data_IF_251512975776
#
_entry.id   IF_251512975776
#
_cell.length_a   1.000
_cell.length_b   1.000
_cell.length_c   1.000
_cell.angle_alpha   90.00
_cell.angle_beta   90.00
_cell.angle_gamma   90.00
#
_symmetry.space_group_name_H-M   'P 1'
#
loop_
_entity.id
_entity.type
_entity.pdbx_description
1 polymer ?
#
# COMPACT_ATOMS: atom_id res chain seq x y z
N UNK A 1 7.17 -34.18 -16.63
CA UNK A 1 6.63 -34.88 -15.46
C UNK A 1 6.52 -33.63 -14.20
N UNK A 2 5.61 -34.04 -13.49
CA UNK A 2 5.55 -33.29 -12.54
C UNK A 2 6.37 -33.98 -11.00
N UNK A 3 7.39 -32.92 -10.86
CA UNK A 3 8.39 -33.21 -9.79
C UNK A 3 7.31 -33.44 -8.10
N UNK A 4 6.97 -34.45 -7.81
CA UNK A 4 6.59 -34.95 -6.75
C UNK A 4 7.74 -34.52 -5.55
N UNK A 5 6.94 -33.35 -4.74
CA UNK A 5 8.07 -33.06 -3.82
C UNK A 5 7.93 -34.08 -2.93
N UNK A 6 9.18 -34.64 -1.91
CA UNK A 6 9.42 -35.68 -0.95
C UNK A 6 8.61 -34.88 0.23
N UNK A 7 7.44 -35.02 0.74
CA UNK A 7 6.80 -34.56 1.54
C UNK A 7 7.38 -34.98 3.18
N UNK A 8 9.18 -34.42 3.05
CA UNK A 8 9.81 -34.22 4.68
C UNK A 8 8.20 -33.31 4.85
N UNK A 9 8.13 -34.23 7.08
CA UNK A 9 7.54 -33.85 7.20
C UNK A 9 7.30 -32.47 8.32
N UNK A 10 7.16 -31.67 6.84
CA UNK A 10 6.59 -29.64 6.87
C UNK A 10 5.26 -29.46 7.49
N UNK A 11 5.36 -30.30 8.57
CA UNK A 11 3.95 -29.44 9.07
C UNK A 11 3.63 -27.81 9.31
N UNK A 12 3.48 -26.77 8.71
CA UNK A 12 2.53 -25.73 8.79
C UNK A 12 1.60 -25.58 9.63
N UNK A 13 1.60 -24.36 10.40
CA UNK A 13 0.34 -23.94 11.82
C UNK A 13 -0.21 -22.77 10.40
N UNK A 14 0.05 -22.60 9.59
CA UNK A 14 -0.64 -21.24 8.29
C UNK A 14 -0.20 -21.70 7.09
N UNK A 15 -1.30 -21.78 6.56
CA UNK A 15 -0.78 -21.59 5.04
C UNK A 15 -1.41 -20.18 4.47
N UNK A 16 -0.83 -19.67 3.37
CA UNK A 16 -1.59 -18.09 3.11
C UNK A 16 -1.39 -18.60 1.27
N UNK A 17 -2.03 -18.79 0.58
CA UNK A 17 -2.01 -19.08 -0.64
C UNK A 17 -2.20 -17.80 -1.24
N UNK A 18 -1.29 -17.12 -2.09
CA UNK A 18 -0.76 -16.22 -2.50
C UNK A 18 0.35 -15.15 -2.21
N UNK A 19 1.51 -15.00 -3.60
CA UNK A 19 2.45 -14.18 -2.81
C UNK A 19 2.47 -12.61 -3.02
N UNK A 20 1.20 -12.37 -3.50
CA UNK A 20 0.84 -10.22 -3.82
C UNK A 20 0.87 -9.79 -2.53
N UNK A 21 1.34 -8.80 -1.99
CA UNK A 21 1.58 -7.95 -0.65
C UNK A 21 0.31 -8.11 0.59
N UNK A 22 -0.69 -8.53 0.17
CA UNK A 22 -1.73 -8.56 1.53
C UNK A 22 -1.52 -9.93 1.81
N UNK A 23 -0.83 -10.99 1.02
CA UNK A 23 -0.78 -12.59 1.61
C UNK A 23 0.97 -12.46 2.74
N UNK A 24 2.08 -11.54 1.49
CA UNK A 24 3.39 -11.47 2.26
C UNK A 24 3.08 -10.41 3.61
N UNK A 25 2.70 -9.49 4.18
CA UNK A 25 2.69 -8.83 4.73
C UNK A 25 1.39 -8.97 6.14
N UNK A 26 0.48 -9.81 5.70
CA UNK A 26 0.27 -11.19 6.71
C UNK A 26 0.80 -11.90 7.42
N UNK A 27 1.46 -12.51 6.42
CA UNK A 27 2.71 -13.56 6.94
C UNK A 27 3.14 -12.94 7.78
N UNK A 28 4.32 -11.59 7.55
CA UNK A 28 5.27 -11.04 8.50
C UNK A 28 4.83 -10.49 9.73
N UNK A 29 3.04 -10.16 9.51
CA UNK A 29 2.57 -9.29 10.74
C UNK A 29 2.66 -10.49 11.77
N UNK A 30 1.87 -11.81 11.34
CA UNK A 30 1.71 -13.02 11.92
C UNK A 30 3.03 -13.30 12.58
N UNK A 31 3.98 -13.71 11.79
CA UNK A 31 5.74 -14.34 12.56
C UNK A 31 5.59 -13.35 13.44
N UNK A 32 5.83 -12.10 13.16
CA UNK A 32 6.12 -10.73 14.27
C UNK A 32 4.99 -10.82 15.64
N UNK A 33 4.19 -11.06 15.38
CA UNK A 33 3.09 -11.60 16.61
C UNK A 33 3.29 -12.96 16.80
N UNK A 34 3.55 -13.92 16.33
CA UNK A 34 3.29 -15.32 16.79
C UNK A 34 5.00 -15.59 16.40
N UNK A 35 5.97 -15.83 16.74
CA UNK A 35 7.35 -15.66 16.41
C UNK A 35 7.69 -17.50 16.34
N UNK A 36 6.58 -18.04 17.03
CA UNK A 36 7.03 -19.73 17.05
C UNK A 36 6.12 -20.41 15.85
N UNK A 37 5.01 -19.60 15.60
CA UNK A 37 4.57 -20.41 14.34
C UNK A 37 5.16 -20.41 12.81
N UNK A 38 4.86 -21.46 12.28
CA UNK A 38 5.43 -22.29 10.94
C UNK A 38 4.66 -21.39 10.08
N UNK A 39 4.68 -20.86 9.25
CA UNK A 39 3.98 -19.85 8.09
C UNK A 39 4.95 -20.25 6.56
N UNK A 40 3.51 -20.72 5.98
CA UNK A 40 4.02 -21.24 4.54
C UNK A 40 2.79 -20.21 3.33
N UNK A 41 3.81 -19.63 2.73
CA UNK A 41 2.95 -18.86 1.99
C UNK A 41 3.38 -19.48 0.55
N UNK A 42 2.67 -19.66 -0.28
CA UNK A 42 2.48 -20.24 -1.40
C UNK A 42 1.88 -19.27 -2.34
N UNK A 43 3.23 -19.20 -3.75
CA UNK A 43 2.67 -18.18 -4.55
C UNK A 43 2.86 -19.22 -6.57
N UNK A 44 1.72 -19.19 -7.18
CA UNK A 44 1.70 -19.89 -8.37
C UNK A 44 2.73 -19.37 -9.29
N UNK A 45 3.25 -18.05 -9.38
CA UNK A 45 4.06 -17.65 -10.27
C UNK A 45 5.47 -17.58 -9.62
N UNK A 46 6.51 -17.64 -10.81
CA UNK A 46 7.93 -17.76 -10.32
C UNK A 46 8.72 -16.60 -9.90
N UNK A 47 7.73 -15.49 -9.32
CA UNK A 47 8.15 -14.39 -8.54
C UNK A 47 7.01 -13.67 -7.48
N UNK A 48 6.97 -13.33 -6.01
CA UNK A 48 6.42 -12.60 -5.64
C UNK A 48 5.75 -11.28 -6.48
N UNK A 49 4.59 -10.98 -5.99
CA UNK A 49 4.50 -9.70 -6.90
C UNK A 49 3.63 -9.37 -7.97
N UNK A 50 3.82 -11.01 -9.38
CA UNK A 50 3.57 -10.98 -10.00
C UNK A 50 2.46 -10.45 -10.78
N UNK A 51 1.44 -10.51 -10.04
CA UNK A 51 0.03 -9.64 -10.41
C UNK A 51 -0.80 -8.43 -10.41
N UNK A 52 -1.75 -7.98 -9.87
CA UNK A 52 -1.66 -7.20 -9.16
C UNK A 52 -1.12 -6.24 -8.36
N UNK A 53 -0.23 -6.80 -7.22
CA UNK A 53 0.75 -5.45 -6.52
C UNK A 53 2.11 -5.40 -7.30
N UNK A 54 2.39 -5.55 -8.53
CA UNK A 54 3.39 -5.32 -9.53
C UNK A 54 2.83 -4.41 -10.56
N UNK A 55 1.36 -4.46 -10.91
CA UNK A 55 0.84 -3.65 -12.00
C UNK A 55 -0.45 -2.78 -11.13
N UNK A 56 -0.21 -1.83 -10.39
CA UNK A 56 -0.77 -0.92 -9.99
C UNK A 56 -0.42 0.84 -9.96
N UNK A 57 -1.15 1.71 -9.64
CA UNK A 57 -0.73 2.70 -10.03
C UNK A 57 0.72 3.09 -8.77
N UNK A 58 1.18 2.82 -7.72
CA UNK A 58 2.24 2.96 -7.27
C UNK A 58 1.60 4.11 -6.44
N UNK A 59 0.70 4.25 -5.80
CA UNK A 59 0.43 5.51 -5.04
C UNK A 59 0.16 5.07 -3.38
N UNK A 60 1.01 5.90 -2.80
CA UNK A 60 0.49 6.00 -1.10
C UNK A 60 -0.68 6.79 -1.23
N UNK A 61 -1.95 6.05 -1.15
CA UNK A 61 -3.09 6.69 -0.83
C UNK A 61 -3.42 7.80 0.73
N UNK A 62 -3.90 8.87 0.83
CA UNK A 62 -4.06 9.60 1.77
C UNK A 62 -5.41 9.44 3.22
N UNK A 63 -6.73 8.30 2.19
CA UNK A 63 -7.70 7.97 2.77
C UNK A 63 -8.79 9.10 2.58
N UNK A 64 -8.21 10.13 1.56
CA UNK A 64 -9.46 11.31 1.16
C UNK A 64 -10.87 10.78 0.79
N UNK A 65 -10.87 10.20 0.12
CA UNK A 65 -12.21 9.85 -0.70
C UNK A 65 -13.14 8.62 0.27
N UNK A 66 -12.81 8.26 1.28
CA UNK A 66 -13.96 7.48 1.94
C UNK A 66 -14.43 7.63 2.78
N UNK A 67 -15.58 7.47 3.57
CA UNK A 67 -16.66 7.98 4.24
C UNK A 67 -15.92 7.49 5.52
N UNK A 68 -16.08 8.95 6.27
CA UNK A 68 -15.20 9.13 7.88
C UNK A 68 -16.09 8.03 8.12
N UNK A 69 -14.89 7.22 9.46
CA UNK A 69 -15.68 6.60 10.05
C UNK A 69 -15.79 5.25 9.65
N UNK A 70 -15.65 4.98 8.38
CA UNK A 70 -15.29 3.48 7.99
C UNK A 70 -14.01 3.06 8.29
N UNK A 71 -14.04 1.49 7.87
CA UNK A 71 -12.53 1.08 8.14
C UNK A 71 -11.73 0.54 6.90
N UNK A 72 -12.44 1.08 6.20
CA UNK A 72 -11.70 1.91 4.59
C UNK A 72 -11.00 2.89 5.02
N UNK A 73 -11.42 3.78 5.94
CA UNK A 73 -10.50 5.22 6.00
C UNK A 73 -9.68 4.77 6.96
N UNK A 74 -9.80 4.70 8.03
CA UNK A 74 -8.96 3.99 9.34
C UNK A 74 -7.79 3.10 8.83
N UNK A 75 -8.24 2.11 7.97
CA UNK A 75 -6.90 1.09 7.71
C UNK A 75 -6.14 2.05 6.26
N UNK A 76 -6.55 2.88 5.57
CA UNK A 76 -6.17 3.64 4.58
C UNK A 76 -4.93 4.35 5.63
N UNK A 77 -5.15 5.25 5.92
CA UNK A 77 -4.81 6.54 7.39
C UNK A 77 -3.55 5.54 8.17
N UNK A 78 -4.12 4.58 8.75
CA UNK A 78 -3.17 4.06 9.65
C UNK A 78 -1.92 3.40 8.57
N UNK A 79 -2.75 2.45 7.68
CA UNK A 79 -2.25 1.88 6.52
C UNK A 79 -0.67 2.56 6.15
N UNK A 80 -0.79 3.77 5.48
CA UNK A 80 0.15 4.39 5.07
C UNK A 80 0.98 5.15 5.41
N UNK A 81 0.60 5.33 6.73
CA UNK A 81 1.65 5.57 8.62
C UNK A 81 2.85 4.51 8.64
N UNK A 82 1.99 3.38 8.62
CA UNK A 82 2.95 1.96 8.90
C UNK A 82 3.76 1.73 7.00
N UNK A 83 3.30 1.80 6.58
CA UNK A 83 3.88 2.07 5.20
C UNK A 83 5.41 2.65 4.77
N UNK A 84 4.67 4.10 5.60
CA UNK A 84 5.65 5.03 4.97
C UNK A 84 6.91 4.38 5.85
N UNK A 85 6.82 4.50 7.02
CA UNK A 85 7.74 4.10 8.30
C UNK A 85 8.21 2.82 7.73
N UNK A 86 7.88 1.90 7.22
CA UNK A 86 8.42 0.59 7.17
C UNK A 86 9.53 0.89 6.29
N UNK A 87 9.02 1.63 4.61
CA UNK A 87 9.77 2.00 3.58
C UNK A 87 11.07 2.31 3.74
N UNK A 88 10.76 3.90 4.96
CA UNK A 88 12.07 4.33 5.32
C UNK A 88 13.21 3.40 6.15
N UNK A 89 12.46 2.51 7.00
CA UNK A 89 13.04 1.68 7.90
C UNK A 89 14.20 0.58 7.57
N UNK A 90 13.31 0.15 6.30
CA UNK A 90 14.08 -0.81 5.66
C UNK A 90 14.75 -0.57 3.87
N UNK A 91 14.90 0.77 4.05
CA UNK A 91 14.98 1.73 2.67
C UNK A 91 15.02 1.37 1.53
N UNK A 92 13.14 1.15 1.08
CA UNK A 92 12.57 0.73 0.32
C UNK A 92 12.46 2.34 -0.52
N UNK A 93 12.68 2.73 -1.86
CA UNK A 93 12.71 3.74 -2.60
C UNK A 93 11.28 4.12 -2.68
N UNK A 94 10.80 5.39 -2.62
CA UNK A 94 9.40 5.78 -2.33
C UNK A 94 9.71 7.49 -2.00
N UNK A 95 9.08 8.37 -2.65
CA UNK A 95 8.35 9.98 -2.31
C UNK A 95 7.14 10.49 -2.27
N UNK A 96 7.07 11.10 -1.03
CA UNK A 96 6.09 11.88 -0.37
C UNK A 96 5.87 13.18 -0.93
N UNK A 97 5.69 13.18 -2.43
CA UNK A 97 5.50 14.58 -3.65
C UNK A 97 4.15 14.96 -3.52
N UNK A 98 3.10 14.45 -2.76
CA UNK A 98 2.01 14.89 -2.67
C UNK A 98 1.05 14.71 -4.06
N UNK A 99 -0.02 15.27 -3.85
CA UNK A 99 -0.96 15.38 -5.00
C UNK A 99 -1.96 16.16 -5.38
N UNK A 100 -2.26 16.99 -6.22
CA UNK A 100 -3.34 17.82 -6.53
C UNK A 100 -4.91 17.03 -7.02
N UNK A 101 -5.73 17.31 -6.29
CA UNK A 101 -6.87 16.99 -7.03
C UNK A 101 -7.65 18.46 -7.63
N UNK A 102 -8.36 18.27 -8.62
CA UNK A 102 -8.59 19.53 -9.42
C UNK A 102 -10.19 19.76 -10.12
N UNK A 103 -10.80 20.36 -9.72
CA UNK A 103 -12.30 20.90 -9.94
C UNK A 103 -12.12 21.78 -11.18
N UNK A 104 -12.58 21.28 -12.67
CA UNK A 104 -12.01 21.70 -14.14
C UNK A 104 -13.58 22.38 -14.13
N UNK A 105 -14.69 22.31 -13.44
CA UNK A 105 -16.20 23.19 -13.96
C UNK A 105 -16.63 23.41 -12.31
N UNK A 106 -17.95 24.18 -12.62
CA UNK A 106 -18.09 25.00 -11.65
C UNK A 106 -19.14 23.79 -11.18
N UNK A 107 -19.60 22.72 -11.14
CA UNK A 107 -20.23 21.92 -10.78
C UNK A 107 -19.61 20.60 -9.88
N UNK A 108 -18.31 20.91 -10.25
CA UNK A 108 -17.65 19.62 -9.88
C UNK A 108 -17.20 20.19 -8.06
N UNK A 109 -17.18 21.36 -7.64
CA UNK A 109 -17.00 22.14 -6.63
C UNK A 109 -17.56 21.76 -5.26
N UNK A 110 -19.08 21.31 -5.48
CA UNK A 110 -19.44 20.45 -4.50
C UNK A 110 -19.19 19.02 -4.19
N UNK A 111 -18.81 18.55 -5.49
CA UNK A 111 -18.22 17.13 -4.84
C UNK A 111 -16.79 16.95 -4.21
N UNK A 112 -16.07 18.39 -4.80
CA UNK A 112 -14.68 18.63 -4.43
C UNK A 112 -14.81 18.96 -2.66
N UNK A 113 -15.74 19.91 -2.35
CA UNK A 113 -16.04 20.08 -0.70
C UNK A 113 -16.25 19.17 -0.14
N UNK A 114 -17.23 18.09 -0.66
CA UNK A 114 -17.12 17.20 -0.11
C UNK A 114 -16.00 16.08 0.26
N UNK A 115 -15.51 15.95 -0.63
CA UNK A 115 -13.90 15.16 -0.68
C UNK A 115 -13.53 15.54 0.21
N UNK A 116 -13.18 17.13 0.84
CA UNK A 116 -12.50 17.82 1.32
C UNK A 116 -12.69 17.85 2.33
N UNK A 117 -14.15 17.55 3.24
CA UNK A 117 -14.86 17.68 4.28
C UNK A 117 -14.45 15.91 4.85
N UNK A 118 -14.40 14.81 3.87
CA UNK A 118 -14.13 13.65 4.33
C UNK A 118 -12.79 13.39 4.78
N UNK A 119 -11.85 14.24 3.64
CA UNK A 119 -9.83 14.07 4.22
C UNK A 119 -10.00 14.64 5.56
N UNK A 120 -10.44 15.90 5.81
CA UNK A 120 -10.45 16.60 7.23
C UNK A 120 -10.98 15.43 8.40
N UNK A 121 -11.79 15.20 8.41
CA UNK A 121 -12.50 13.89 9.00
C UNK A 121 -11.98 12.66 9.25
N UNK A 122 -11.61 12.07 8.17
CA UNK A 122 -10.14 11.11 8.49
C UNK A 122 -8.60 11.36 8.90
N UNK A 123 -8.61 12.91 8.68
CA UNK A 123 -7.52 13.11 9.61
C UNK A 123 -6.14 12.85 8.29
N UNK A 124 -6.43 13.47 7.54
CA UNK A 124 -5.80 13.38 6.22
C UNK A 124 -4.88 14.83 6.30
N UNK A 125 -3.43 14.52 6.90
CA UNK A 125 -2.32 15.49 7.55
C UNK A 125 -2.35 16.48 6.24
N UNK A 126 -2.44 17.69 6.67
CA UNK A 126 -2.03 18.69 5.93
C UNK A 126 -2.86 19.16 4.77
N UNK A 127 -4.21 18.46 4.43
CA UNK A 127 -5.04 19.00 3.00
C UNK A 127 -5.23 20.34 3.32
N UNK A 128 -5.12 21.25 2.20
CA UNK A 128 -5.78 22.37 2.00
C UNK A 128 -6.39 22.81 0.35
N UNK A 129 -7.45 23.90 0.35
CA UNK A 129 -7.75 23.86 -0.71
C UNK A 129 -7.20 25.17 -1.53
N UNK A 130 -6.68 24.74 -2.42
CA UNK A 130 -5.72 25.79 -3.55
C UNK A 130 -6.65 26.27 -4.57
N UNK A 131 -6.41 27.91 -5.05
CA UNK A 131 -6.78 28.37 -6.19
C UNK A 131 -6.27 27.69 -7.73
N UNK A 132 -6.32 28.04 -8.60
CA UNK A 132 -6.58 27.87 -9.93
C UNK A 132 -4.30 28.55 -10.31
N UNK A 133 -4.10 29.34 -9.75
CA UNK A 133 -2.61 30.21 -9.09
C UNK A 133 -1.80 28.96 -8.70
N UNK A 134 -2.21 28.70 -7.62
CA UNK A 134 -1.51 27.26 -7.14
C UNK A 134 -1.43 25.80 -7.73
N UNK A 135 -2.32 25.95 -8.24
CA UNK A 135 -2.21 24.41 -9.05
C UNK A 135 -1.76 24.94 -10.12
N UNK A 136 -1.38 25.67 -11.00
CA UNK A 136 -0.13 25.90 -11.46
C UNK A 136 1.40 25.75 -10.82
N UNK A 137 1.29 26.24 -10.18
CA UNK A 137 2.60 26.39 -9.18
C UNK A 137 3.21 24.82 -9.36
N UNK A 138 2.28 24.04 -8.68
CA UNK A 138 2.26 22.65 -8.13
C UNK A 138 3.30 22.00 -9.62
N UNK A 139 1.68 21.98 -10.75
CA UNK A 139 1.44 20.76 -11.82
C UNK A 139 1.53 22.31 -13.30
N UNK A 140 2.34 22.89 -13.50
CA UNK A 140 2.33 23.39 -14.61
C UNK A 140 1.44 22.98 -16.10
N UNK A 141 1.07 22.37 -16.00
CA UNK A 141 0.30 21.56 -16.97
C UNK A 141 -1.03 21.13 -17.08
N UNK A 142 -1.52 21.61 -15.56
CA UNK A 142 -2.73 21.15 -15.08
C UNK A 142 -3.54 22.06 -14.88
N UNK A 143 -4.72 22.29 -15.48
CA UNK A 143 -6.01 23.55 -15.50
C UNK A 143 -6.78 22.87 -14.63
N UNK A 144 -7.66 23.91 -13.35
CA UNK A 144 -8.42 23.92 -12.95
C UNK A 144 -9.03 25.24 -12.52
N UNK A 145 -10.11 25.23 -11.62
CA UNK A 145 -10.71 26.72 -11.49
C UNK A 145 -10.47 26.67 -9.91
N UNK A 146 -10.51 25.56 -9.04
CA UNK A 146 -9.68 25.16 -7.80
C UNK A 146 -9.13 23.68 -7.34
N UNK A 147 -8.49 23.05 -6.34
CA UNK A 147 -8.18 22.37 -6.10
C UNK A 147 -7.96 21.96 -4.61
N UNK A 148 -7.47 20.64 -4.46
CA UNK A 148 -7.22 20.18 -3.04
C UNK A 148 -5.61 19.66 -3.25
N UNK A 149 -4.45 20.12 -2.45
CA UNK A 149 -3.62 19.71 -2.55
C UNK A 149 -3.49 19.14 -0.68
N UNK A 150 -2.91 17.85 -1.30
CA UNK A 150 -2.84 16.69 -0.34
C UNK A 150 -1.11 16.08 -0.34
N UNK A 151 -0.32 16.89 0.84
CA UNK A 151 0.98 16.44 0.84
C UNK A 151 1.69 15.38 1.45
N UNK A 152 0.35 14.64 2.25
CA UNK A 152 0.79 13.26 2.66
C UNK A 152 0.73 12.21 1.81
N UNK A 153 -0.05 12.27 0.64
CA UNK A 153 0.19 11.27 -0.30
C UNK A 153 1.90 11.10 -1.09
N UNK A 154 2.28 10.07 -1.66
CA UNK A 154 3.73 9.79 -2.57
C UNK A 154 3.46 8.51 -3.44
N UNK A 155 4.36 7.96 -3.83
CA UNK A 155 4.52 7.26 -4.59
C UNK A 155 5.83 6.19 -4.34
N UNK A 156 5.06 4.58 -4.15
CA UNK A 156 6.08 3.59 -3.61
C UNK A 156 6.27 2.54 -5.14
N UNK A 157 7.30 1.49 -5.32
CA UNK A 157 7.07 0.24 -5.73
C UNK A 157 6.49 -0.85 -4.86
N UNK A 158 4.97 -1.00 -5.08
CA UNK A 158 4.66 -1.95 -3.98
C UNK A 158 5.40 -3.98 -4.24
N UNK A 159 5.97 -3.47 -5.50
CA UNK A 159 6.59 -4.90 -5.36
C UNK A 159 7.59 -4.85 -4.90
N UNK A 160 8.49 -3.87 -4.85
CA UNK A 160 9.82 -3.87 -3.88
C UNK A 160 9.37 -4.14 -2.21
N UNK A 161 7.94 -3.31 -1.85
CA UNK A 161 7.65 -3.75 -0.48
C UNK A 161 7.42 -5.19 -0.59
N UNK A 162 6.65 -5.72 -1.32
CA UNK A 162 6.50 -6.83 -1.41
C UNK A 162 7.72 -8.23 -1.75
N UNK A 163 8.96 -7.60 -2.22
CA UNK A 163 10.11 -8.27 -2.59
C UNK A 163 10.64 -8.66 -0.64
N UNK A 164 10.46 -6.98 0.40
CA UNK A 164 11.28 -6.70 1.26
C UNK A 164 10.32 -7.63 2.43
N UNK A 165 8.78 -7.87 2.10
CA UNK A 165 8.44 -8.52 3.25
C UNK A 165 8.97 -10.35 2.97
N UNK A 166 8.93 -10.83 1.88
CA UNK A 166 9.18 -11.88 1.78
C UNK A 166 10.91 -12.14 2.10
N UNK A 167 11.77 -11.44 2.21
CA UNK A 167 13.51 -11.17 2.32
C UNK A 167 13.06 -11.37 4.01
N UNK A 168 12.16 -10.52 4.70
CA UNK A 168 12.37 -10.80 6.11
C UNK A 168 11.83 -11.69 6.57
N UNK A 169 10.82 -12.07 5.85
CA UNK A 169 10.31 -13.73 6.48
C UNK A 169 11.24 -14.53 6.46
N UNK A 170 12.36 -14.74 5.00
CA UNK A 170 13.25 -15.63 5.29
C UNK A 170 14.42 -15.88 5.85
N UNK A 171 14.64 -14.28 6.27
CA UNK A 171 15.58 -13.79 7.39
C UNK A 171 15.40 -14.22 8.88
N UNK A 172 13.95 -13.75 8.88
CA UNK A 172 14.06 -13.47 10.82
C UNK A 172 13.26 -14.76 10.86
N UNK A 173 12.32 -15.08 10.19
CA UNK A 173 11.89 -16.92 10.21
C UNK A 173 11.76 -17.77 9.85
N UNK A 174 13.37 -18.26 9.98
CA UNK A 174 13.69 -19.55 9.11
C UNK A 174 12.54 -20.89 9.21
N UNK A 175 11.46 -21.23 10.02
CA UNK A 175 10.83 -21.76 10.11
C UNK A 175 9.71 -21.63 9.19
N UNK A 176 9.67 -20.49 8.42
CA UNK A 176 8.14 -19.90 7.83
C UNK A 176 9.08 -19.76 6.44
N UNK A 177 8.29 -20.03 5.36
CA UNK A 177 8.91 -20.37 3.73
C UNK A 177 7.65 -19.67 3.12
N UNK A 178 8.47 -19.20 2.10
CA UNK A 178 7.69 -18.28 0.98
C UNK A 178 8.01 -19.65 -0.34
N UNK A 179 7.36 -19.93 -1.14
CA UNK A 179 7.65 -20.81 -2.28
C UNK A 179 6.72 -20.04 -3.29
N UNK A 180 8.10 -19.87 -4.54
CA UNK A 180 7.17 -19.86 -6.04
C UNK A 180 7.08 -20.81 -6.75
N UNK A 181 6.13 -20.89 -7.84
CA UNK A 181 5.96 -21.93 -8.98
C UNK A 181 5.07 -23.73 -7.89
N UNK A 182 4.06 -22.84 -7.43
CA UNK A 182 3.67 -23.95 -6.95
C UNK A 182 2.03 -23.66 -7.00
#
# INVERSE_FOLDING_TARGET
MPKFFSVENNQYDIIIVGGGIVGLASAYKINLKYPDKKILVLEKEKQVAAHQTGHNSGVIHSGLYYKPGSYKAKNCVDGRRELVAFAKEHKIPHDICGKVVVATDVSELAHMNKVFNNGIANGVEGIEKIDAKRIKEIEPHCVGIEGLWVPCTGIIDYADVSKKYAELIRAIFPQSKVLCEH
#
